data_IF_976464075955
#
_entry.id   IF_976464075955
#
_cell.length_a   1.000
_cell.length_b   1.000
_cell.length_c   1.000
_cell.angle_alpha   90.00
_cell.angle_beta   90.00
_cell.angle_gamma   90.00
#
_symmetry.space_group_name_H-M   'P 1'
#
loop_
_entity.id
_entity.type
_entity.pdbx_description
1 polymer ?
#
# COMPACT_ATOMS: atom_id res chain seq x y z
N UNK A 1 4.28 -6.56 8.00
CA UNK A 1 4.93 -8.04 8.29
C UNK A 1 6.21 -7.53 7.30
N UNK A 2 6.28 -8.15 5.73
CA UNK A 2 7.40 -7.96 4.98
C UNK A 2 8.59 -7.00 5.01
N UNK A 3 7.66 -5.51 5.55
CA UNK A 3 8.92 -4.23 5.43
C UNK A 3 9.45 -4.37 7.19
N UNK A 4 8.68 -4.65 7.75
CA UNK A 4 9.86 -5.25 9.33
C UNK A 4 10.42 -5.88 9.18
N UNK A 5 10.19 -7.44 8.07
CA UNK A 5 11.65 -8.00 8.51
C UNK A 5 12.63 -7.52 7.79
N UNK A 6 12.24 -6.84 6.67
CA UNK A 6 13.43 -6.21 6.40
C UNK A 6 14.64 -5.00 6.71
N UNK A 7 13.47 -4.58 8.25
CA UNK A 7 14.67 -3.78 9.14
C UNK A 7 15.27 -4.25 9.87
N UNK A 8 14.71 -5.62 10.60
CA UNK A 8 15.21 -6.34 11.79
C UNK A 8 16.38 -6.98 11.07
N UNK A 9 16.41 -8.28 9.85
CA UNK A 9 17.10 -8.82 9.30
C UNK A 9 18.12 -8.56 8.52
N UNK A 10 19.50 -8.93 9.20
CA UNK A 10 20.82 -8.59 7.74
C UNK A 10 20.13 -8.82 6.63
N UNK A 11 20.73 -7.97 5.86
CA UNK A 11 20.97 -7.73 4.04
C UNK A 11 21.18 -9.22 3.72
N UNK A 12 20.54 -10.49 3.51
CA UNK A 12 20.67 -11.73 2.93
C UNK A 12 19.87 -11.93 2.09
N UNK A 13 20.02 -12.29 1.06
CA UNK A 13 19.12 -12.94 -0.18
C UNK A 13 17.93 -13.49 0.09
N UNK A 14 18.20 -14.15 0.99
CA UNK A 14 16.78 -15.43 1.57
C UNK A 14 15.70 -14.44 2.08
N UNK A 15 15.89 -13.57 2.95
CA UNK A 15 15.54 -12.92 3.70
C UNK A 15 14.51 -11.84 2.69
N UNK A 16 15.25 -11.49 2.02
CA UNK A 16 14.66 -10.35 0.95
C UNK A 16 13.43 -10.90 0.05
N UNK A 17 14.34 -12.05 -0.55
CA UNK A 17 13.48 -12.57 -1.48
C UNK A 17 12.05 -13.08 -1.02
N UNK A 18 11.55 -13.55 0.26
CA UNK A 18 10.79 -14.10 1.18
C UNK A 18 10.22 -12.71 1.31
N UNK A 19 10.29 -11.44 1.66
CA UNK A 19 9.81 -10.31 1.84
C UNK A 19 9.16 -9.58 0.71
N UNK A 20 10.15 -10.03 -0.25
CA UNK A 20 9.52 -9.60 -1.41
C UNK A 20 8.37 -10.58 -2.23
N UNK A 21 8.23 -11.79 -2.17
CA UNK A 21 7.47 -12.63 -1.98
C UNK A 21 6.05 -12.44 -1.17
N UNK A 22 6.17 -12.45 -0.08
CA UNK A 22 5.30 -12.01 1.21
C UNK A 22 4.38 -10.66 0.62
N UNK A 23 5.18 -9.74 -0.21
CA UNK A 23 4.68 -8.41 -0.09
C UNK A 23 4.10 -8.55 -1.55
N UNK A 24 4.26 -9.31 -2.67
CA UNK A 24 3.67 -9.06 -3.82
C UNK A 24 2.54 -9.91 -3.70
N UNK A 25 2.08 -10.89 -3.01
CA UNK A 25 0.97 -11.78 -2.34
C UNK A 25 0.18 -11.09 -2.13
N UNK A 26 0.87 -10.38 -0.97
CA UNK A 26 -0.54 -9.06 -0.29
C UNK A 26 -1.11 -8.27 -1.16
N UNK A 27 -0.16 -7.60 -2.09
CA UNK A 27 -0.16 -6.87 -3.33
C UNK A 27 -1.51 -7.17 -3.72
N UNK A 28 -2.06 -8.77 -3.70
CA UNK A 28 -3.40 -9.12 -4.58
C UNK A 28 -4.84 -8.40 -3.82
N UNK A 29 -4.72 -7.86 -2.80
CA UNK A 29 -5.81 -7.51 -1.89
C UNK A 29 -5.95 -6.24 -2.44
N UNK A 30 -5.28 -5.48 -3.18
CA UNK A 30 -5.21 -4.51 -4.14
C UNK A 30 -6.48 -4.95 -4.88
N UNK A 31 -6.96 -5.66 -5.46
CA UNK A 31 -8.14 -5.56 -6.56
C UNK A 31 -9.56 -5.84 -5.80
N UNK A 32 -9.51 -6.02 -4.51
CA UNK A 32 -10.81 -5.80 -3.72
C UNK A 32 -11.78 -5.05 -3.68
N UNK A 33 -11.25 -3.64 -3.72
CA UNK A 33 -11.49 -2.67 -3.58
C UNK A 33 -12.19 -2.08 -5.13
N UNK A 34 -11.55 -2.63 -6.27
CA UNK A 34 -12.12 -2.80 -7.80
C UNK A 34 -13.03 -3.45 -8.15
N UNK A 35 -13.36 -4.86 -7.15
CA UNK A 35 -14.79 -5.70 -6.71
C UNK A 35 -15.58 -5.14 -6.04
N UNK A 36 -15.46 -4.48 -5.46
CA UNK A 36 -16.64 -3.67 -4.55
C UNK A 36 -17.01 -2.27 -4.97
N UNK A 37 -16.35 -1.68 -6.18
CA UNK A 37 -16.79 -0.49 -6.87
C UNK A 37 -17.47 -1.22 -7.74
N UNK A 38 -17.11 -2.13 -8.16
CA UNK A 38 -18.30 -2.95 -8.75
C UNK A 38 -19.24 -3.60 -8.64
N UNK A 39 -19.87 -3.76 -7.72
CA UNK A 39 -20.93 -4.74 -6.64
C UNK A 39 -22.03 -3.60 -6.33
N UNK A 40 -21.00 -2.30 -5.68
CA UNK A 40 -22.06 -1.00 -5.45
C UNK A 40 -22.94 -0.10 -6.17
N UNK A 41 -22.15 -0.22 -7.31
CA UNK A 41 -22.65 1.05 -8.80
C UNK A 41 -23.14 -0.26 -9.78
N UNK A 42 -24.59 0.66 -10.63
CA UNK A 42 -24.93 0.25 -11.57
C UNK A 42 -24.34 -0.08 -12.79
N UNK A 43 -24.75 -0.99 -13.66
CA UNK A 43 -23.60 -0.86 -14.69
C UNK A 43 -23.27 0.10 -15.81
N UNK A 44 -24.03 0.97 -15.52
CA UNK A 44 -24.08 2.63 -16.13
C UNK A 44 -22.91 3.44 -15.70
N UNK A 45 -22.46 3.05 -14.53
CA UNK A 45 -21.58 3.98 -14.10
C UNK A 45 -20.39 3.16 -12.99
N UNK A 46 -20.49 1.99 -13.71
CA UNK A 46 -18.93 1.19 -12.83
C UNK A 46 -17.44 1.50 -13.55
N UNK A 47 -17.86 2.21 -14.77
CA UNK A 47 -16.52 2.56 -15.56
C UNK A 47 -16.13 4.26 -14.60
N UNK A 48 -16.89 4.89 -14.72
CA UNK A 48 -16.80 6.24 -14.34
C UNK A 48 -16.49 6.06 -12.86
N UNK A 49 -16.94 5.22 -12.03
CA UNK A 49 -16.56 4.98 -11.06
C UNK A 49 -15.22 4.13 -10.28
N UNK A 50 -15.16 3.22 -11.49
CA UNK A 50 -13.37 2.65 -11.86
C UNK A 50 -12.35 3.73 -12.23
N UNK A 51 -12.57 4.35 -12.64
CA UNK A 51 -11.78 5.83 -13.03
C UNK A 51 -11.55 6.56 -12.14
N UNK A 52 -12.66 6.84 -11.12
CA UNK A 52 -12.91 7.82 -10.14
C UNK A 52 -11.72 7.47 -9.28
N UNK A 53 -11.89 6.12 -8.81
CA UNK A 53 -10.92 5.42 -7.67
C UNK A 53 -9.19 5.13 -8.36
N UNK A 54 -9.28 4.55 -9.26
CA UNK A 54 -7.54 5.45 -9.99
C UNK A 54 -7.17 6.92 -9.97
N UNK A 55 -8.17 7.47 -10.98
CA UNK A 55 -7.40 8.96 -10.32
C UNK A 55 -6.95 8.87 -8.64
N UNK A 56 -7.96 9.03 -7.70
CA UNK A 56 -7.32 8.87 -6.58
C UNK A 56 -5.93 8.39 -5.84
N UNK A 57 -5.85 6.75 -6.04
CA UNK A 57 -5.07 6.37 -5.64
C UNK A 57 -3.69 7.05 -6.82
N UNK A 58 -3.76 6.98 -7.79
CA UNK A 58 -2.74 8.35 -8.90
C UNK A 58 -2.47 8.85 -7.97
N UNK A 59 -3.16 10.18 -7.76
CA UNK A 59 -2.71 11.23 -7.35
C UNK A 59 -2.05 11.40 -6.01
N UNK A 60 -3.04 10.08 -5.01
CA UNK A 60 -2.59 10.17 -3.86
C UNK A 60 -0.95 9.77 -3.92
N UNK A 61 -0.37 8.57 -4.76
CA UNK A 61 0.72 8.38 -5.33
C UNK A 61 1.45 9.16 -5.97
N UNK A 62 0.92 10.20 -6.34
CA UNK A 62 1.66 11.15 -7.29
C UNK A 62 2.71 12.19 -6.13
N UNK A 63 1.50 12.57 -5.49
CA UNK A 63 1.90 13.44 -4.08
C UNK A 63 3.13 12.79 -3.03
N UNK A 64 2.65 11.44 -2.55
CA UNK A 64 3.75 10.74 -1.47
C UNK A 64 5.11 10.03 -2.02
N UNK A 65 5.34 10.08 -3.37
CA UNK A 65 6.44 9.92 -4.26
C UNK A 65 7.19 10.18 -3.84
N UNK A 66 6.92 11.87 -4.19
CA UNK A 66 8.06 12.99 -3.98
C UNK A 66 8.39 13.16 -3.04
N UNK A 67 7.05 13.13 -1.49
CA UNK A 67 7.96 13.21 -0.25
C UNK A 67 8.46 11.93 0.04
N UNK A 68 8.67 10.99 0.18
CA UNK A 68 9.13 9.59 0.30
C UNK A 68 10.47 9.71 -0.01
N UNK A 69 11.07 10.43 -1.81
CA UNK A 69 11.95 10.76 -2.41
C UNK A 69 12.55 11.79 -1.74
N UNK A 70 12.14 12.88 -0.78
CA UNK A 70 13.15 13.88 0.05
C UNK A 70 13.05 13.40 1.21
N UNK A 71 12.56 12.09 1.89
CA UNK A 71 13.06 11.41 2.87
C UNK A 71 13.95 10.71 2.67
N UNK A 72 14.84 9.76 1.76
CA UNK A 72 15.43 9.01 1.51
C UNK A 72 16.59 9.97 0.57
N UNK A 73 16.40 11.05 0.10
CA UNK A 73 17.66 11.04 -0.78
C UNK A 73 18.25 12.02 -0.47
N UNK A 74 18.33 12.70 0.89
CA UNK A 74 19.82 13.13 1.50
C UNK A 74 20.97 12.24 2.22
N UNK A 75 20.50 11.16 2.74
CA UNK A 75 20.98 9.96 3.00
C UNK A 75 21.41 9.27 1.68
N UNK A 76 20.85 9.02 0.68
CA UNK A 76 21.61 8.33 -0.56
C UNK A 76 22.81 9.40 -1.33
N UNK A 77 22.70 11.12 -1.09
CA UNK A 77 23.97 11.32 -1.77
C UNK A 77 24.80 11.69 -0.80
N UNK A 78 24.88 11.24 0.75
CA UNK A 78 26.48 11.22 1.62
C UNK A 78 25.92 10.21 2.64
N UNK A 79 25.75 8.93 2.35
CA UNK A 79 25.82 8.15 3.25
C UNK A 79 27.03 7.75 3.78
N UNK A 80 26.90 8.13 5.03
CA UNK A 80 28.18 7.19 6.62
C UNK A 80 27.16 5.76 6.65
N UNK A 81 25.94 5.76 6.02
CA UNK A 81 25.31 4.52 5.81
C UNK A 81 24.22 4.01 5.30
N UNK A 82 24.16 4.26 3.91
CA UNK A 82 23.04 4.04 2.94
C UNK A 82 22.22 3.19 3.88
N UNK A 83 22.53 1.69 3.76
CA UNK A 83 21.45 0.98 4.50
C UNK A 83 20.38 1.32 5.66
N UNK A 84 21.23 1.82 6.95
CA UNK A 84 20.61 2.60 7.98
C UNK A 84 19.21 3.09 7.33
N UNK A 85 20.00 4.30 7.04
CA UNK A 85 19.07 5.75 6.26
C UNK A 85 17.86 4.68 5.35
N UNK A 86 18.35 3.95 4.77
CA UNK A 86 16.92 3.27 3.84
C UNK A 86 16.02 2.19 4.26
N UNK A 87 16.26 2.00 5.77
CA UNK A 87 15.89 1.57 6.22
C UNK A 87 14.78 2.32 7.63
N UNK A 88 15.46 3.43 7.84
CA UNK A 88 14.63 4.25 9.01
C UNK A 88 13.76 4.93 8.11
N UNK A 89 13.71 5.05 6.60
CA UNK A 89 12.61 5.57 5.42
C UNK A 89 11.48 4.82 5.65
N UNK A 90 12.00 3.07 5.55
CA UNK A 90 10.71 2.80 5.78
C UNK A 90 9.67 2.96 6.53
N UNK A 91 10.01 3.42 7.80
CA UNK A 91 9.17 3.79 9.64
C UNK A 91 7.76 4.91 8.33
N UNK A 92 8.30 5.52 7.17
CA UNK A 92 7.49 6.00 6.91
C UNK A 92 6.32 5.47 6.33
N UNK A 93 6.37 4.35 5.46
CA UNK A 93 5.21 3.36 4.74
C UNK A 93 4.72 2.54 5.57
N UNK A 94 5.74 1.96 6.66
CA UNK A 94 4.58 1.38 8.05
C UNK A 94 3.89 2.55 8.61
N UNK A 95 4.11 3.51 8.82
CA UNK A 95 3.28 4.63 9.64
C UNK A 95 1.73 4.85 8.78
N UNK A 96 2.09 4.86 7.18
CA UNK A 96 0.80 4.77 6.30
C UNK A 96 -0.22 3.39 6.18
N UNK A 97 0.48 2.56 6.12
CA UNK A 97 -0.22 1.44 6.06
C UNK A 97 -0.88 1.29 7.50
N UNK A 98 0.24 1.35 9.02
CA UNK A 98 -1.04 1.70 9.86
C UNK A 98 -2.56 2.26 10.07
N UNK A 99 -1.86 3.64 9.55
CA UNK A 99 -2.85 4.71 9.33
C UNK A 99 -3.93 4.61 8.25
N UNK A 100 -3.62 3.73 7.07
CA UNK A 100 -4.69 2.92 6.23
C UNK A 100 -5.93 2.05 7.17
N UNK A 101 -4.76 1.32 7.89
CA UNK A 101 -5.53 0.37 8.24
C UNK A 101 -6.59 0.81 9.67
N UNK A 102 -6.13 2.18 10.48
CA UNK A 102 -7.00 2.51 11.06
C UNK A 102 -8.65 3.07 10.61
N UNK A 103 -8.21 4.17 9.64
CA UNK A 103 -9.03 4.64 9.01
C UNK A 103 -9.99 3.79 8.04
N UNK A 104 -9.78 1.99 7.70
CA UNK A 104 -10.27 1.19 7.32
C UNK A 104 -11.54 0.25 8.69
N UNK A 105 -10.98 0.86 9.96
CA UNK A 105 -11.85 -0.22 10.89
C UNK A 105 -13.20 0.40 11.10
N UNK A 106 -13.36 1.89 10.76
CA UNK A 106 -14.86 2.48 10.99
C UNK A 106 -15.71 2.01 9.90
N UNK A 107 -15.17 1.39 8.30
CA UNK A 107 -16.05 1.18 7.77
C UNK A 107 -17.08 -0.19 8.08
N UNK A 108 -18.39 0.22 7.88
CA UNK A 108 -19.15 -0.60 7.82
C UNK A 108 -19.51 -1.59 6.21
N UNK A 109 -19.20 -2.75 6.45
CA UNK A 109 -19.70 -3.79 5.65
C UNK A 109 -21.06 -3.31 5.35
N UNK A 110 -21.19 -2.72 3.66
CA UNK A 110 -22.09 -2.93 2.92
C UNK A 110 -23.05 -3.65 2.25
N UNK A 111 -21.95 -4.92 2.27
CA UNK A 111 -22.36 -5.52 1.36
C UNK A 111 -23.66 -6.86 1.67
N UNK A 112 -24.61 -6.40 -0.04
CA UNK A 112 -26.08 -6.70 0.18
C UNK A 112 -25.75 -8.21 0.37
N UNK A 113 -26.14 -8.85 1.21
CA UNK A 113 -26.26 -10.02 1.45
C UNK A 113 -27.53 -10.43 0.43
N UNK A 114 -27.18 -11.17 -0.48
CA UNK A 114 -28.05 -11.93 -1.31
C UNK A 114 -28.43 -13.43 -0.83
N UNK A 115 -28.93 -13.01 0.68
CA UNK A 115 -29.75 -14.19 1.13
C UNK A 115 -31.35 -13.78 0.84
N UNK A 116 -31.54 -14.99 0.07
CA UNK A 116 -33.25 -14.77 -0.30
C UNK A 116 -33.57 -14.83 -2.06
N UNK A 117 -33.33 -15.29 -3.25
CA UNK A 117 -34.66 -15.83 -3.54
C UNK A 117 -34.17 -17.02 -4.77
#
# INVERSE_FOLDING_TARGET
MAMMLQIILPPRILPIALSCFIFGFGSGAAMIPYSIIKEVNPDEVKGSATGAMNFMTFGVSAIIGPIFGKLVGPGFLHPTNPLQHFQESLWFWIGGIVLAFLLALPLRETGKSHAGR
#
